data_IF_959846669375
#
_entry.id   IF_959846669375
#
_cell.length_a   1.000
_cell.length_b   1.000
_cell.length_c   1.000
_cell.angle_alpha   90.00
_cell.angle_beta   90.00
_cell.angle_gamma   90.00
#
_symmetry.space_group_name_H-M   'P 1'
#
loop_
_entity.id
_entity.type
_entity.pdbx_description
1 polymer ?
#
# COMPACT_ATOMS: atom_id res chain seq x y z
N UNK A 1 25.79 -11.92 -11.69
CA UNK A 1 24.90 -11.58 -11.18
C UNK A 1 25.39 -11.68 -9.79
N UNK A 2 25.53 -10.27 -9.13
CA UNK A 2 25.77 -9.99 -7.77
C UNK A 2 25.18 -10.62 -6.97
N UNK A 3 25.50 -11.32 -5.68
CA UNK A 3 25.13 -12.29 -4.38
C UNK A 3 24.01 -10.79 -4.17
N UNK A 4 24.16 -9.50 -3.66
CA UNK A 4 23.38 -8.51 -3.49
C UNK A 4 22.22 -8.48 -4.20
N UNK A 5 21.99 -8.76 -5.45
CA UNK A 5 20.83 -8.76 -5.84
C UNK A 5 19.90 -10.01 -5.92
N UNK A 6 21.29 -10.85 -5.90
CA UNK A 6 19.91 -12.26 -5.21
C UNK A 6 18.92 -12.22 -3.92
N UNK A 7 20.31 -11.42 -2.49
CA UNK A 7 19.89 -11.30 -1.31
C UNK A 7 18.42 -10.42 -1.94
N UNK A 8 18.57 -9.48 -2.16
CA UNK A 8 17.50 -8.75 -2.07
C UNK A 8 16.33 -8.93 -2.91
N UNK A 9 16.50 -9.79 -3.80
CA UNK A 9 15.30 -10.18 -4.16
C UNK A 9 14.53 -11.27 -3.75
N UNK A 10 15.53 -11.82 -2.73
CA UNK A 10 15.26 -13.03 -1.35
C UNK A 10 14.68 -12.48 -0.50
N UNK A 11 14.58 -10.76 -0.05
CA UNK A 11 14.47 -10.15 0.87
C UNK A 11 12.77 -9.51 0.41
N UNK A 12 12.58 -9.14 -0.88
CA UNK A 12 10.98 -8.58 -1.63
C UNK A 12 10.20 -9.79 -1.80
N UNK A 13 10.47 -11.17 -1.84
CA UNK A 13 10.25 -12.18 -1.89
C UNK A 13 9.48 -12.82 -0.81
N UNK A 14 10.21 -12.11 0.49
CA UNK A 14 10.02 -12.79 1.81
C UNK A 14 8.72 -11.63 2.29
N UNK A 15 9.16 -10.28 2.35
CA UNK A 15 8.43 -9.04 2.38
C UNK A 15 6.77 -9.73 2.05
N UNK A 16 6.34 -9.95 0.85
CA UNK A 16 5.47 -10.52 0.25
C UNK A 16 4.93 -11.88 0.70
N UNK A 17 5.80 -12.28 0.86
CA UNK A 17 5.09 -13.76 1.76
C UNK A 17 4.61 -13.33 3.34
N UNK A 18 5.40 -12.40 4.36
CA UNK A 18 5.01 -12.34 5.18
C UNK A 18 4.20 -11.22 4.91
N UNK A 19 3.67 -10.53 4.63
CA UNK A 19 2.99 -9.31 4.26
C UNK A 19 1.53 -9.09 3.41
N UNK A 20 1.41 -10.28 2.44
CA UNK A 20 0.70 -10.27 1.30
C UNK A 20 0.55 -11.71 1.32
N UNK A 21 0.95 -12.78 1.52
CA UNK A 21 0.33 -13.73 1.41
C UNK A 21 -0.25 -14.96 2.46
N UNK A 22 0.30 -14.17 3.77
CA UNK A 22 -0.09 -14.80 4.83
C UNK A 22 1.12 -15.79 5.60
N UNK A 23 2.12 -16.08 4.93
CA UNK A 23 2.98 -16.62 5.91
C UNK A 23 3.12 -16.12 7.23
N UNK A 24 3.37 -16.76 8.14
CA UNK A 24 3.52 -16.11 9.41
C UNK A 24 5.09 -16.71 9.30
N UNK A 25 5.80 -17.87 8.88
CA UNK A 25 6.77 -18.66 9.26
C UNK A 25 8.31 -17.51 8.76
N UNK A 26 7.59 -16.73 8.12
CA UNK A 26 8.73 -16.03 7.47
C UNK A 26 8.43 -14.75 8.13
N UNK A 27 9.84 -14.14 9.27
CA UNK A 27 9.89 -13.30 9.96
C UNK A 27 10.65 -12.35 9.78
N UNK A 28 10.95 -10.65 9.89
CA UNK A 28 11.68 -10.42 9.28
C UNK A 28 13.61 -10.86 10.10
N UNK A 29 13.24 -11.34 11.26
CA UNK A 29 14.30 -12.02 12.28
C UNK A 29 14.81 -12.98 10.85
N UNK A 30 14.63 -13.90 10.58
CA UNK A 30 14.45 -15.13 9.73
C UNK A 30 15.01 -14.38 8.36
N UNK A 31 14.42 -13.61 7.67
CA UNK A 31 14.73 -12.96 6.38
C UNK A 31 16.14 -12.10 6.96
N UNK A 32 16.60 -11.83 8.21
CA UNK A 32 18.11 -11.36 8.10
C UNK A 32 19.15 -12.67 8.45
N UNK A 33 18.88 -13.47 9.48
CA UNK A 33 19.78 -14.65 9.25
C UNK A 33 19.77 -15.04 8.34
N UNK A 34 18.90 -15.08 7.39
CA UNK A 34 18.78 -15.86 6.09
C UNK A 34 20.03 -15.11 4.92
N UNK A 35 19.77 -14.09 5.10
CA UNK A 35 20.21 -13.21 4.56
C UNK A 35 21.20 -12.17 4.30
N UNK A 36 21.15 -11.73 5.39
CA UNK A 36 21.90 -10.47 5.71
C UNK A 36 22.52 -10.65 7.24
N UNK A 37 23.19 -12.25 7.17
CA UNK A 37 24.12 -12.73 8.18
C UNK A 37 25.18 -11.25 9.06
N UNK A 38 25.55 -10.66 8.51
CA UNK A 38 26.95 -9.62 7.94
C UNK A 38 25.99 -8.47 8.38
N UNK A 39 25.25 -7.83 8.19
CA UNK A 39 24.40 -6.79 7.95
C UNK A 39 24.11 -6.19 9.91
N UNK A 40 24.02 -5.51 10.11
CA UNK A 40 23.90 -4.56 11.48
C UNK A 40 22.66 -4.54 11.49
N UNK A 41 22.01 -4.87 12.43
CA UNK A 41 20.50 -4.62 13.17
C UNK A 41 19.41 -3.53 12.44
N UNK A 42 20.36 -2.40 12.79
CA UNK A 42 19.85 -1.08 12.08
C UNK A 42 19.69 -0.66 10.31
N UNK A 43 21.15 -0.93 9.70
CA UNK A 43 20.66 -1.10 8.79
C UNK A 43 19.78 -2.04 8.09
N UNK A 44 19.81 -3.27 8.38
CA UNK A 44 18.99 -4.26 7.95
C UNK A 44 17.25 -3.80 8.33
N UNK A 45 17.40 -2.94 9.60
CA UNK A 45 15.62 -2.51 9.91
C UNK A 45 15.09 -0.94 8.66
N UNK A 46 16.50 -0.43 8.41
CA UNK A 46 16.11 0.59 7.71
C UNK A 46 16.01 0.21 6.26
N UNK A 47 17.08 -1.10 5.77
CA UNK A 47 16.69 -1.36 4.04
C UNK A 47 15.26 -2.32 4.40
N UNK A 48 14.80 -3.13 5.37
CA UNK A 48 13.54 -3.50 5.30
C UNK A 48 12.23 -2.67 5.22
N UNK A 49 12.36 -1.68 6.28
CA UNK A 49 11.66 -0.48 6.24
C UNK A 49 11.21 0.24 4.93
N UNK A 50 12.35 0.48 4.31
CA UNK A 50 12.93 1.26 2.83
C UNK A 50 11.62 0.26 1.65
N UNK A 51 11.97 -0.91 1.98
CA UNK A 51 11.68 -1.89 0.50
C UNK A 51 10.05 -2.07 0.86
N UNK A 52 9.84 -2.18 2.26
CA UNK A 52 8.36 -2.65 2.13
C UNK A 52 7.23 -1.01 1.83
N UNK A 53 8.05 -0.26 1.92
CA UNK A 53 7.47 1.13 1.75
C UNK A 53 7.09 1.13 0.73
N UNK A 54 8.11 0.79 -0.62
CA UNK A 54 8.27 1.17 -1.93
C UNK A 54 7.48 0.39 -2.14
N UNK A 55 6.69 -0.96 -1.66
CA UNK A 55 6.02 -1.96 -2.21
C UNK A 55 4.80 -1.77 -1.95
N UNK A 56 4.43 -0.82 -0.59
CA UNK A 56 3.10 -0.77 -0.06
C UNK A 56 3.00 0.77 -1.40
N UNK A 57 3.29 1.58 -1.17
CA UNK A 57 3.36 2.57 -2.57
C UNK A 57 2.97 2.17 -3.78
N UNK A 58 3.55 1.38 -4.44
CA UNK A 58 3.47 0.60 -5.43
C UNK A 58 1.76 -0.27 -5.98
N UNK A 59 1.54 -0.60 -4.55
CA UNK A 59 0.29 -1.56 -4.16
C UNK A 59 -0.75 -0.28 -4.31
N UNK A 60 -0.50 0.42 -3.51
CA UNK A 60 -1.73 1.28 -2.91
C UNK A 60 -1.81 2.02 -4.09
N UNK A 61 -1.32 2.98 -5.15
CA UNK A 61 -1.28 2.91 -6.69
C UNK A 61 -1.35 2.06 -7.79
N UNK A 62 -2.08 1.08 -6.97
CA UNK A 62 -2.10 0.07 -8.40
C UNK A 62 -0.88 0.18 -9.96
N UNK A 63 0.34 1.26 -9.38
CA UNK A 63 0.94 1.06 -10.37
C UNK A 63 1.28 0.48 -11.50
N UNK A 64 1.09 0.33 -12.79
CA UNK A 64 1.43 -0.30 -14.28
C UNK A 64 2.92 -0.33 -14.59
N UNK A 65 3.43 -0.82 -15.41
CA UNK A 65 4.50 -1.16 -15.49
C UNK A 65 5.47 -0.11 -15.90
N UNK A 66 4.45 1.18 -16.69
CA UNK A 66 5.49 2.06 -16.82
C UNK A 66 5.28 3.45 -15.69
N UNK A 67 4.50 3.15 -14.87
CA UNK A 67 4.32 3.88 -13.46
C UNK A 67 5.10 3.64 -12.82
N UNK A 68 5.43 2.48 -12.82
CA UNK A 68 6.27 1.24 -11.60
C UNK A 68 7.95 1.76 -12.31
N UNK A 69 8.18 1.61 -13.44
CA UNK A 69 9.34 2.47 -13.94
C UNK A 69 9.82 3.45 -13.39
N UNK A 70 9.01 4.65 -14.04
CA UNK A 70 8.82 6.55 -13.62
C UNK A 70 9.44 6.21 -11.76
N UNK A 71 8.49 5.64 -11.07
CA UNK A 71 8.41 5.47 -9.64
C UNK A 71 9.85 5.04 -9.39
N UNK A 72 10.16 4.47 -9.58
CA UNK A 72 11.67 3.84 -9.41
C UNK A 72 12.62 4.24 -9.80
N UNK A 73 12.67 4.95 -10.66
CA UNK A 73 13.63 6.14 -11.05
C UNK A 73 13.79 7.17 -10.59
N UNK A 74 12.47 7.60 -9.69
CA UNK A 74 12.67 8.58 -8.96
C UNK A 74 13.22 8.69 -7.60
N UNK A 75 12.94 7.26 -6.97
CA UNK A 75 13.35 7.03 -5.96
C UNK A 75 14.69 6.69 -6.09
N UNK A 76 15.59 5.91 -6.66
CA UNK A 76 16.55 5.97 -7.10
C UNK A 76 17.75 7.71 -7.14
N UNK A 77 16.85 9.03 -7.66
CA UNK A 77 17.47 10.16 -7.84
C UNK A 77 17.26 10.99 -6.67
N UNK A 78 16.25 10.12 -5.54
CA UNK A 78 16.40 10.79 -4.07
C UNK A 78 18.02 10.96 -3.51
N UNK A 79 18.64 11.57 -3.19
CA UNK A 79 19.85 11.67 -2.87
C UNK A 79 19.88 11.18 -1.42
N UNK A 80 18.79 11.17 -0.06
CA UNK A 80 19.30 10.39 0.80
C UNK A 80 18.18 8.66 0.48
N UNK A 81 17.97 8.51 -0.54
CA UNK A 81 17.09 7.33 -0.82
C UNK A 81 18.02 5.86 -0.22
N UNK A 82 19.50 6.09 -0.29
CA UNK A 82 20.31 4.52 -0.08
C UNK A 82 19.35 3.43 -0.79
N UNK A 83 18.67 3.84 -2.48
CA UNK A 83 18.09 2.78 -2.91
C UNK A 83 18.82 3.09 -4.29
N UNK A 84 19.37 1.73 -4.75
CA UNK A 84 20.23 1.92 -5.88
C UNK A 84 19.66 1.36 -7.21
N UNK A 85 20.36 2.03 -8.09
CA UNK A 85 19.68 1.47 -9.82
C UNK A 85 19.47 -0.39 -10.01
N UNK A 86 20.69 -1.06 -9.14
CA UNK A 86 20.58 -1.84 -9.34
C UNK A 86 19.36 -2.62 -8.37
N UNK A 87 18.88 -2.39 -7.32
CA UNK A 87 18.27 -2.62 -6.45
C UNK A 87 16.75 -2.19 -6.93
N UNK A 88 16.59 -0.99 -7.67
CA UNK A 88 15.26 -0.75 -8.55
C UNK A 88 14.89 -1.66 -9.99
N UNK A 89 15.96 -2.17 -10.73
CA UNK A 89 15.99 -2.95 -11.32
C UNK A 89 14.87 -4.83 -10.93
N UNK A 90 16.13 -4.88 -9.91
CA UNK A 90 15.51 -5.99 -9.09
C UNK A 90 14.17 -5.70 -8.67
N UNK A 91 13.38 -4.71 -8.13
CA UNK A 91 12.06 -4.39 -7.41
C UNK A 91 11.43 -4.44 -8.77
N UNK A 92 11.52 -3.94 -10.21
CA UNK A 92 10.59 -4.09 -11.37
C UNK A 92 10.40 -5.29 -11.52
N UNK A 93 11.82 -6.16 -11.62
CA UNK A 93 11.37 -7.91 -11.87
C UNK A 93 10.55 -8.68 -10.92
N UNK A 94 10.64 -7.73 -9.54
CA UNK A 94 9.82 -8.67 -8.48
C UNK A 94 8.85 -7.94 -8.54
N UNK A 95 7.91 -6.83 -8.84
CA UNK A 95 7.29 -6.09 -9.03
C UNK A 95 6.24 -6.85 -10.06
N UNK A 96 6.98 -7.45 -11.19
CA UNK A 96 5.77 -7.30 -12.07
C UNK A 96 5.64 -8.96 -12.31
N UNK A 97 6.03 -9.80 -11.70
CA UNK A 97 5.57 -11.50 -11.28
C UNK A 97 4.91 -11.15 -9.80
N UNK A 98 4.62 -10.69 -9.05
CA UNK A 98 3.93 -10.51 -8.14
C UNK A 98 2.80 -9.37 -7.65
N UNK A 99 2.67 -8.40 -8.44
CA UNK A 99 1.51 -7.62 -8.61
C UNK A 99 0.25 -7.80 -8.70
N UNK A 100 0.05 -8.79 -9.32
CA UNK A 100 -1.98 -9.45 -9.73
C UNK A 100 -1.76 -10.17 -8.21
N UNK A 101 -0.82 -11.01 -7.63
CA UNK A 101 -0.97 -11.57 -6.22
C UNK A 101 -1.20 -10.76 -5.04
N UNK A 102 0.16 -9.66 -5.54
CA UNK A 102 -0.34 -8.87 -4.36
C UNK A 102 -1.70 -7.86 -4.08
N UNK A 103 -2.18 -7.66 -5.24
CA UNK A 103 -3.57 -6.94 -5.48
C UNK A 103 -4.62 -7.99 -4.93
N UNK A 104 -4.43 -9.25 -5.49
CA UNK A 104 -5.73 -9.99 -5.36
C UNK A 104 -5.70 -10.43 -3.80
N UNK A 105 -4.56 -10.46 -2.84
CA UNK A 105 -4.33 -10.63 -1.25
C UNK A 105 -4.83 -9.16 -0.52
N UNK A 106 -4.51 -8.20 -1.21
CA UNK A 106 -5.52 -7.20 -0.71
C UNK A 106 -6.60 -6.66 -1.04
N UNK A 107 -7.38 -7.28 -2.04
CA UNK A 107 -9.00 -7.40 -2.40
C UNK A 107 -9.42 -8.42 -1.06
N UNK A 108 -8.83 -9.36 -1.20
CA UNK A 108 -9.34 -10.54 -0.20
C UNK A 108 -9.41 -9.58 1.19
N UNK A 109 -8.48 -9.01 0.96
CA UNK A 109 -8.48 -8.23 2.86
C UNK A 109 -9.45 -7.54 3.13
N UNK A 110 -10.39 -6.67 1.33
CA UNK A 110 -10.93 -6.02 1.85
C UNK A 110 -12.28 -6.35 1.66
N UNK A 111 -12.58 -7.57 2.08
CA UNK A 111 -13.92 -8.35 1.76
C UNK A 111 -14.36 -8.29 3.20
N UNK A 112 -15.34 -7.71 3.79
CA UNK A 112 -16.11 -7.26 5.03
C UNK A 112 -17.13 -8.00 4.99
N UNK A 113 -17.41 -9.38 4.28
CA UNK A 113 -18.65 -10.35 4.77
C UNK A 113 -19.73 -9.79 5.61
N UNK A 114 -20.18 -10.43 6.32
CA UNK A 114 -20.99 -10.35 7.34
C UNK A 114 -20.08 -9.46 8.66
N UNK A 115 -19.01 -8.96 8.68
CA UNK A 115 -18.35 -7.95 9.60
C UNK A 115 -18.97 -6.49 9.35
N UNK A 116 -19.77 -6.18 7.97
CA UNK A 116 -20.09 -5.07 7.78
C UNK A 116 -21.78 -4.75 8.16
N UNK A 117 -21.45 -3.90 9.31
CA UNK A 117 -23.12 -3.43 9.56
C UNK A 117 -23.92 -2.46 8.77
N UNK A 118 -23.56 -1.56 8.47
CA UNK A 118 -23.94 -0.82 7.54
C UNK A 118 -22.80 0.26 6.82
N UNK A 119 -23.54 0.82 5.45
CA UNK A 119 -22.39 1.32 4.56
C UNK A 119 -23.16 2.50 3.94
N UNK A 120 -22.91 3.76 4.27
CA UNK A 120 -23.80 5.03 3.99
C UNK A 120 -22.59 5.68 3.22
N UNK A 121 -22.84 6.01 2.36
CA UNK A 121 -22.27 7.06 1.15
C UNK A 121 -23.46 8.49 0.62
N UNK A 122 -22.66 9.42 1.01
CA UNK A 122 -23.20 10.64 0.15
C UNK A 122 -21.83 10.99 -0.98
N UNK A 123 -22.60 12.22 -1.87
CA UNK A 123 -21.86 13.23 -2.68
C UNK A 123 -22.24 14.29 -2.22
N UNK A 124 -21.70 15.19 -1.39
CA UNK A 124 -21.97 16.66 -1.08
C UNK A 124 -21.51 17.39 -2.27
N UNK A 125 -22.31 17.99 -3.11
CA UNK A 125 -22.16 19.35 -4.13
C UNK A 125 -22.85 20.55 -3.52
N UNK A 126 -21.95 21.00 -2.61
CA UNK A 126 -22.61 22.44 -2.64
C UNK A 126 -23.35 23.35 -4.10
N UNK A 127 -24.20 23.71 -4.27
CA UNK A 127 -24.77 24.50 -4.82
C UNK A 127 -24.70 26.16 -4.99
N UNK A 128 -23.86 27.16 -6.12
CA UNK A 128 -23.76 28.47 -5.27
C UNK A 128 -25.15 29.22 -5.50
N UNK A 129 -24.97 30.41 -4.49
CA UNK A 129 -26.12 30.76 -5.15
C UNK A 129 -25.39 32.30 -5.96
N UNK A 130 -26.28 33.11 -6.50
CA UNK A 130 -25.73 34.34 -7.43
C UNK A 130 -24.79 34.66 -7.41
N UNK A 131 -23.80 35.40 -6.23
CA UNK A 131 -22.61 35.85 -6.16
C UNK A 131 -21.61 35.66 -5.19
N UNK A 132 -20.78 34.48 -5.33
CA UNK A 132 -20.15 33.98 -4.57
C UNK A 132 -18.79 33.22 -5.37
N UNK A 133 -17.49 33.45 -5.99
CA UNK A 133 -17.06 33.04 -6.74
C UNK A 133 -15.76 32.06 -6.23
N UNK A 134 -16.38 31.46 -5.07
CA UNK A 134 -15.57 29.72 -4.74
C UNK A 134 -15.71 28.90 -5.44
N UNK A 135 -15.11 27.76 -5.16
CA UNK A 135 -14.85 26.78 -6.29
C UNK A 135 -15.53 25.59 -5.67
N UNK A 136 -16.34 24.78 -6.22
CA UNK A 136 -17.20 23.74 -5.47
C UNK A 136 -16.60 22.54 -5.31
N UNK A 137 -15.84 22.37 -4.55
CA UNK A 137 -15.03 20.80 -4.32
C UNK A 137 -16.02 19.78 -3.92
N UNK A 138 -16.65 18.87 -5.02
CA UNK A 138 -17.49 18.08 -4.82
C UNK A 138 -16.81 16.95 -3.60
N UNK A 139 -17.76 17.18 -2.61
CA UNK A 139 -16.78 15.85 -1.63
C UNK A 139 -17.69 14.83 -1.36
N UNK A 140 -17.25 13.48 -1.56
CA UNK A 140 -17.90 11.81 -1.30
C UNK A 140 -17.24 11.94 0.26
N UNK A 141 -18.47 11.10 0.95
CA UNK A 141 -18.28 11.39 2.32
C UNK A 141 -18.46 9.71 2.42
N UNK A 142 -18.21 8.56 2.84
CA UNK A 142 -18.48 7.26 2.88
C UNK A 142 -18.17 6.57 4.63
N UNK A 143 -19.35 6.51 4.98
CA UNK A 143 -19.20 5.93 6.76
C UNK A 143 -19.45 4.27 6.30
N UNK A 144 -19.34 3.78 7.29
CA UNK A 144 -18.59 1.97 7.57
C UNK A 144 -18.63 2.24 8.92
N UNK A 145 -19.40 1.04 9.13
CA UNK A 145 -20.00 0.30 10.51
C UNK A 145 -19.70 -0.91 10.54
N UNK A 146 -18.65 -1.58 11.35
CA UNK A 146 -18.24 -2.81 11.46
C UNK A 146 -18.60 -3.56 12.57
N UNK A 147 -18.89 -4.45 12.52
CA UNK A 147 -18.86 -5.99 13.72
C UNK A 147 -17.81 -5.91 14.59
N UNK A 148 -18.26 -5.52 15.89
CA UNK A 148 -17.12 -5.67 17.38
C UNK A 148 -15.60 -5.68 16.83
N UNK A 149 -15.32 -4.63 16.65
CA UNK A 149 -14.16 -3.81 16.32
C UNK A 149 -12.80 -3.88 17.54
N UNK A 150 -11.81 -4.62 17.83
CA UNK A 150 -10.37 -3.99 18.54
C UNK A 150 -9.87 -2.91 18.10
N UNK A 151 -9.46 -2.38 18.95
CA UNK A 151 -8.47 -1.06 18.26
C UNK A 151 -7.16 -1.27 17.43
N UNK A 152 -7.06 -2.35 17.19
CA UNK A 152 -6.25 -3.27 16.55
C UNK A 152 -6.85 -3.50 15.17
N UNK A 153 -7.78 -4.34 15.63
CA UNK A 153 -8.45 -3.98 13.94
C UNK A 153 -9.28 -3.01 13.26
N UNK A 154 -8.92 -2.38 13.86
CA UNK A 154 -9.81 -0.62 13.26
C UNK A 154 -8.20 0.17 11.97
N UNK A 155 -7.08 -0.43 12.68
CA UNK A 155 -5.67 0.60 12.28
C UNK A 155 -5.53 -0.77 10.80
N UNK A 156 -5.70 -1.68 11.16
CA UNK A 156 -5.92 -2.69 9.92
C UNK A 156 -7.04 -2.54 8.72
N UNK A 157 -8.19 -2.25 9.27
CA UNK A 157 -9.27 -1.99 8.20
C UNK A 157 -8.53 -0.45 7.60
N UNK A 158 -8.59 0.23 8.30
CA UNK A 158 -7.99 1.81 8.04
C UNK A 158 -7.35 1.38 6.41
N UNK A 159 -6.12 0.68 6.42
CA UNK A 159 -5.19 0.68 5.30
C UNK A 159 -6.14 0.16 4.97
N UNK A 160 -6.49 -1.11 4.96
CA UNK A 160 -7.51 -1.73 3.53
C UNK A 160 -8.85 -0.68 2.80
N UNK A 161 -9.36 0.24 3.90
CA UNK A 161 -10.46 1.10 3.38
C UNK A 161 -9.33 2.20 2.72
N UNK A 162 -8.44 2.57 2.74
CA UNK A 162 -7.65 3.65 2.39
C UNK A 162 -7.28 2.86 0.84
N UNK A 163 -6.55 1.65 0.90
CA UNK A 163 -6.10 1.33 -0.40
C UNK A 163 -7.58 1.14 -1.28
N UNK A 164 -8.91 0.78 -0.75
CA UNK A 164 -9.71 0.38 -1.11
C UNK A 164 -10.44 1.70 -2.09
N UNK A 165 -10.08 2.66 -1.65
CA UNK A 165 -10.85 3.94 -2.25
C UNK A 165 -9.97 4.52 -3.55
N UNK A 166 -8.30 4.18 -2.77
CA UNK A 166 -7.65 4.64 -3.95
C UNK A 166 -7.21 3.71 -5.21
N UNK A 167 -8.18 2.15 -5.18
CA UNK A 167 -8.55 1.18 -6.25
C UNK A 167 -9.89 2.07 -6.74
N UNK A 168 -10.46 2.26 -5.99
CA UNK A 168 -11.74 2.90 -6.63
C UNK A 168 -11.65 4.45 -7.00
N UNK A 169 -11.00 5.12 -6.55
CA UNK A 169 -10.51 6.15 -7.10
C UNK A 169 -10.01 6.19 -8.77
N UNK A 170 -9.45 5.22 -8.79
CA UNK A 170 -8.44 4.60 -10.27
C UNK A 170 -9.99 4.14 -11.08
N UNK A 171 -10.77 3.60 -10.95
CA UNK A 171 -11.83 2.91 -11.70
C UNK A 171 -12.95 4.15 -11.76
N UNK A 172 -13.07 5.21 -11.09
CA UNK A 172 -14.16 5.87 -10.83
C UNK A 172 -13.89 7.44 -11.24
N UNK A 173 -12.71 7.89 -11.45
CA UNK A 173 -12.61 9.97 -11.42
C UNK A 173 -12.83 9.90 -9.86
N UNK A 174 -13.19 9.12 -8.65
CA UNK A 174 -13.80 10.07 -7.79
C UNK A 174 -12.13 10.56 -7.23
N UNK A 175 -11.87 12.11 -7.85
CA UNK A 175 -10.56 12.53 -7.42
C UNK A 175 -10.21 12.54 -6.14
N UNK A 176 -9.74 13.60 -5.57
CA UNK A 176 -9.41 13.90 -3.84
C UNK A 176 -10.00 14.30 -3.56
N UNK A 177 -11.14 14.19 -3.03
CA UNK A 177 -12.37 14.90 -2.26
C UNK A 177 -13.27 13.24 -1.77
N UNK A 178 -12.51 11.96 -1.12
CA UNK A 178 -13.17 11.38 -0.57
C UNK A 178 -12.86 11.69 1.48
N UNK A 179 -13.74 12.09 1.76
CA UNK A 179 -13.77 11.99 4.00
C UNK A 179 -14.37 10.83 3.85
N UNK A 180 -13.40 10.16 4.79
CA UNK A 180 -14.12 8.20 5.29
C UNK A 180 -14.19 8.98 6.62
N UNK A 181 -15.60 8.25 7.41
CA UNK A 181 -15.34 8.25 8.26
C UNK A 181 -15.65 6.87 8.53
N UNK A 182 -14.70 6.08 9.72
CA UNK A 182 -15.42 4.39 10.43
C UNK A 182 -15.86 4.76 11.93
N UNK A 183 -17.01 4.20 12.25
CA UNK A 183 -17.15 3.93 13.82
C UNK A 183 -17.19 2.35 14.05
N UNK A 184 -17.02 2.37 15.34
CA UNK A 184 -16.90 1.25 15.96
C UNK A 184 -18.02 1.23 16.36
N UNK A 185 -19.00 0.15 16.55
CA UNK A 185 -20.24 -0.27 17.78
C UNK A 185 -19.62 -0.45 19.27
#
# INVERSE_FOLDING_TARGET
MTDENRNYLGLLNGLARHYYYGDKDITPEYLKSELYQSMNDEEFQHLLTKSRGIIKSMASSDMDSKQSETFLASQVKKKDSNFSESQAKVMLKFWRNHKDRVHESLAQRCIWSDKLKNLSWRIDIQSKGKHVEQINVPTAIVELQLENNTQEEMSEVCDQVFLLIRIFSSIRKLGDCCQIHISGS
#
